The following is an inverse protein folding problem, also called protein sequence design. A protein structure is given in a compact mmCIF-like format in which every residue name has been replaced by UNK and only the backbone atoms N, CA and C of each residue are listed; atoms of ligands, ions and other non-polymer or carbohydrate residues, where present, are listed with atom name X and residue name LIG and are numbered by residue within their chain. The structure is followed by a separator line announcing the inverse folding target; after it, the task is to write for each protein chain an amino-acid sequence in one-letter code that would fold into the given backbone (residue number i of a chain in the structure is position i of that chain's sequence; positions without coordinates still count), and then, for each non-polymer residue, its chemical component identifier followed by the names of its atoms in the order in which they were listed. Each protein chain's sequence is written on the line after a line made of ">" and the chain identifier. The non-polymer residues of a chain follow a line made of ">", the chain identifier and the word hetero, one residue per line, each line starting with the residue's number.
data_IF_046156113127
#
_entry.id   IF_046156113127
#
_cell.length_a   1.000
_cell.length_b   1.000
_cell.length_c   1.000
_cell.angle_alpha   90.00
_cell.angle_beta   90.00
_cell.angle_gamma   90.00
#
_symmetry.space_group_name_H-M   'P 1'
#
loop_
_entity.id
_entity.type
_entity.pdbx_description
1 polymer ?
#
# COMPACT_ATOMS: atom_id res chain seq x y z
N UNK A 1 -3.43 3.98 -31.52
CA UNK A 1 -2.75 3.49 -32.74
C UNK A 1 -2.80 1.89 -32.38
N UNK A 2 -3.36 0.96 -33.31
CA UNK A 2 -3.51 -0.51 -33.24
C UNK A 2 -1.78 -1.37 -33.40
N UNK A 3 -1.71 -2.27 -32.98
CA UNK A 3 -0.47 -2.63 -33.06
C UNK A 3 -0.13 -3.25 -34.78
N UNK A 4 -0.68 -3.04 -35.39
CA UNK A 4 -0.54 -3.19 -36.79
C UNK A 4 -0.13 -2.06 -37.35
N UNK A 5 -0.40 -0.84 -36.78
CA UNK A 5 0.19 0.16 -37.61
C UNK A 5 1.82 0.38 -37.41
N UNK A 6 1.81 0.20 -35.68
CA UNK A 6 3.00 0.41 -35.58
C UNK A 6 4.33 -0.75 -36.18
N UNK A 7 4.21 -1.77 -36.34
CA UNK A 7 4.97 -2.80 -37.09
C UNK A 7 4.91 -2.38 -38.64
N UNK A 8 4.70 -1.14 -39.14
CA UNK A 8 4.98 -0.51 -40.66
C UNK A 8 5.40 0.50 -40.38
N UNK A 9 5.80 0.96 -39.31
CA UNK A 9 6.71 2.35 -39.01
C UNK A 9 8.01 1.60 -39.69
N UNK A 10 8.67 2.90 -39.91
CA UNK A 10 10.04 3.10 -39.85
C UNK A 10 11.16 2.67 -38.05
N UNK A 11 12.32 2.89 -38.19
CA UNK A 11 13.10 2.74 -37.13
C UNK A 11 13.15 4.60 -36.73
N UNK A 12 13.08 5.32 -38.06
CA UNK A 12 13.06 7.17 -37.51
C UNK A 12 11.65 7.32 -37.12
N UNK A 13 10.37 6.66 -37.97
CA UNK A 13 8.90 7.05 -37.38
C UNK A 13 8.85 6.61 -36.00
N UNK A 14 9.43 5.28 -35.14
CA UNK A 14 9.25 5.13 -34.40
C UNK A 14 10.18 6.00 -32.84
N UNK A 15 11.03 6.49 -33.15
CA UNK A 15 11.49 7.42 -32.56
C UNK A 15 10.67 8.53 -31.58
N UNK A 16 10.10 8.98 -32.16
CA UNK A 16 9.12 9.84 -31.60
C UNK A 16 8.21 9.31 -30.47
N UNK A 17 7.13 8.18 -31.15
CA UNK A 17 6.57 7.67 -30.26
C UNK A 17 7.30 7.12 -29.14
N UNK A 18 8.37 6.68 -28.95
CA UNK A 18 8.42 6.12 -27.85
C UNK A 18 9.17 7.22 -26.97
N UNK A 19 9.82 8.26 -27.91
CA UNK A 19 10.11 9.35 -26.59
C UNK A 19 9.08 9.70 -25.97
N UNK A 20 7.80 10.09 -26.60
CA UNK A 20 6.79 10.29 -25.53
C UNK A 20 6.12 9.35 -24.98
N UNK A 21 6.24 8.24 -25.00
CA UNK A 21 6.09 7.13 -23.69
C UNK A 21 7.21 7.12 -23.04
N UNK A 22 8.59 7.85 -22.55
CA UNK A 22 9.16 7.34 -22.31
C UNK A 22 9.57 8.82 -20.81
N UNK A 23 8.74 9.90 -21.89
CA UNK A 23 8.95 11.12 -21.00
C UNK A 23 7.26 11.74 -21.09
N UNK A 24 6.54 11.27 -20.69
CA UNK A 24 5.01 10.94 -20.02
C UNK A 24 4.97 12.90 -19.62
N UNK A 25 4.34 13.57 -20.54
CA UNK A 25 3.68 15.22 -20.10
C UNK A 25 3.42 15.49 -18.83
N UNK A 26 4.21 16.35 -18.24
CA UNK A 26 3.92 16.52 -16.67
C UNK A 26 2.28 17.63 -17.06
N UNK A 27 1.46 17.16 -15.77
CA UNK A 27 -0.08 17.43 -15.42
C UNK A 27 0.04 18.35 -14.03
N UNK A 28 -0.74 18.94 -13.90
CA UNK A 28 -0.85 19.37 -12.13
C UNK A 28 -1.32 18.06 -11.46
N UNK A 29 -1.03 16.74 -11.79
CA UNK A 29 -1.61 15.53 -11.62
C UNK A 29 -0.28 14.60 -11.46
N UNK A 30 0.55 14.83 -12.29
CA UNK A 30 1.95 14.12 -12.09
C UNK A 30 2.94 14.48 -11.79
N UNK A 31 3.32 15.92 -11.57
CA UNK A 31 4.24 16.49 -11.58
C UNK A 31 4.96 16.90 -10.14
N UNK A 32 4.17 16.38 -9.16
CA UNK A 32 4.53 16.36 -7.72
C UNK A 32 4.43 15.12 -7.60
N UNK A 33 4.77 13.77 -8.18
CA UNK A 33 4.15 13.02 -7.76
C UNK A 33 5.50 11.91 -8.60
N UNK A 34 6.51 11.18 -7.38
CA UNK A 34 7.26 10.41 -8.23
C UNK A 34 6.96 9.21 -9.32
N UNK A 35 7.52 8.86 -10.52
CA UNK A 35 6.60 8.06 -11.82
C UNK A 35 5.76 6.40 -10.93
N UNK A 36 6.51 6.13 -10.15
CA UNK A 36 6.35 4.95 -9.24
C UNK A 36 4.82 5.08 -8.57
N UNK A 37 4.43 5.95 -8.32
CA UNK A 37 2.92 6.92 -7.55
C UNK A 37 1.86 7.06 -8.86
N UNK A 38 2.22 6.89 -9.98
CA UNK A 38 1.54 7.41 -10.81
C UNK A 38 0.49 6.35 -11.35
N UNK A 39 -1.01 6.55 -10.98
CA UNK A 39 -1.89 6.16 -10.60
C UNK A 39 -2.50 5.42 -12.34
N UNK A 40 -2.23 4.23 -13.03
CA UNK A 40 -3.31 3.74 -13.99
C UNK A 40 -4.46 4.46 -13.44
N UNK A 41 -5.01 4.58 -14.59
CA UNK A 41 -6.64 4.92 -14.56
C UNK A 41 -7.52 3.75 -14.69
N UNK A 42 -8.33 4.07 -13.93
CA UNK A 42 -8.92 2.87 -13.10
C UNK A 42 -10.15 2.73 -14.28
N UNK A 43 -10.68 1.64 -14.80
CA UNK A 43 -11.74 0.83 -15.45
C UNK A 43 -13.02 0.76 -15.00
N UNK A 44 -13.70 1.99 -15.20
CA UNK A 44 -15.47 1.76 -14.50
C UNK A 44 -16.16 0.60 -14.02
N UNK A 45 -15.51 -0.99 -15.10
CA UNK A 45 -15.80 -1.88 -14.29
C UNK A 45 -14.99 -2.60 -13.30
N UNK A 46 -13.71 -1.58 -12.45
CA UNK A 46 -12.48 -2.20 -11.87
C UNK A 46 -13.43 -2.49 -10.69
N UNK A 47 -12.79 -4.03 -10.27
CA UNK A 47 -13.45 -4.51 -8.71
C UNK A 47 -12.55 -3.73 -7.56
N UNK A 48 -12.73 -3.50 -6.61
CA UNK A 48 -12.22 -3.26 -5.49
C UNK A 48 -10.80 -4.13 -5.72
N UNK A 49 -9.70 -3.88 -5.03
CA UNK A 49 -8.62 -4.76 -5.10
C UNK A 49 -8.80 -5.16 -3.12
N UNK A 50 -8.61 -6.27 -3.14
CA UNK A 50 -8.56 -6.69 -1.65
C UNK A 50 -8.90 -8.16 -1.68
N UNK A 51 -8.66 -8.82 -0.88
CA UNK A 51 -9.86 -10.65 -0.49
C UNK A 51 -11.23 -9.93 -0.13
N UNK A 52 -11.90 -11.10 -1.33
CA UNK A 52 -13.09 -10.80 -0.99
C UNK A 52 -13.84 -11.22 0.05
N UNK A 53 -14.74 -10.35 0.44
CA UNK A 53 -15.32 -10.68 1.94
C UNK A 53 -16.06 -12.27 1.91
N UNK A 54 -15.79 -12.79 3.02
CA UNK A 54 -15.63 -14.51 2.96
C UNK A 54 -14.58 -15.42 2.65
N UNK A 55 -13.20 -15.07 2.39
CA UNK A 55 -11.74 -15.69 1.82
C UNK A 55 -11.30 -15.74 3.61
N UNK A 56 -11.25 -16.81 4.03
CA UNK A 56 -10.30 -16.65 5.39
C UNK A 56 -8.62 -16.23 4.96
N UNK A 57 -8.46 -15.53 5.81
CA UNK A 57 -6.97 -14.60 5.73
C UNK A 57 -5.98 -15.73 5.74
N UNK A 58 -4.92 -15.58 5.31
CA UNK A 58 -3.48 -16.50 4.88
C UNK A 58 -2.90 -15.65 6.12
N UNK A 59 -3.49 -15.02 7.17
CA UNK A 59 -2.07 -14.90 8.42
C UNK A 59 -2.13 -16.03 9.53
N UNK A 60 -0.79 -16.01 9.79
CA UNK A 60 -0.26 -17.22 11.03
C UNK A 60 -1.35 -16.57 12.24
N UNK A 61 -1.69 -17.58 13.11
CA UNK A 61 -2.45 -17.94 13.97
C UNK A 61 -1.79 -17.80 15.13
N UNK A 62 -2.07 -17.15 16.08
CA UNK A 62 -1.05 -17.20 17.47
C UNK A 62 -1.33 -18.53 17.90
N UNK A 63 -0.22 -19.14 18.94
CA UNK A 63 0.20 -20.78 19.21
C UNK A 63 -1.21 -20.38 20.51
N UNK A 64 -2.00 -21.28 21.12
CA UNK A 64 -2.30 -21.71 22.46
C UNK A 64 -1.53 -21.23 23.38
N UNK A 65 -0.23 -22.04 23.28
CA UNK A 65 0.62 -22.29 24.18
C UNK A 65 2.13 -20.70 24.07
N UNK A 66 2.12 -20.01 23.96
CA UNK A 66 3.26 -19.31 23.58
C UNK A 66 4.91 -19.50 24.43
N UNK A 67 5.94 -19.33 24.44
CA UNK A 67 6.81 -19.25 25.67
C UNK A 67 6.69 -18.12 26.13
N UNK A 68 6.66 -17.03 25.90
CA UNK A 68 6.34 -15.64 26.20
C UNK A 68 5.10 -14.90 26.45
N UNK A 69 4.31 -13.97 27.12
CA UNK A 69 3.57 -13.03 27.06
C UNK A 69 4.51 -12.10 27.37
N UNK A 70 4.40 -10.68 26.87
CA UNK A 70 4.79 -9.88 27.28
C UNK A 70 3.46 -8.48 26.93
N UNK A 71 3.64 -7.96 28.03
CA UNK A 71 2.65 -7.18 28.33
C UNK A 71 3.01 -5.39 28.17
N UNK A 72 2.40 -4.98 27.19
CA UNK A 72 2.52 -3.73 26.56
C UNK A 72 1.38 -2.63 26.82
N UNK A 73 2.11 -1.96 27.90
CA UNK A 73 1.82 -0.83 28.40
C UNK A 73 2.29 0.41 28.17
N UNK A 74 1.94 1.60 28.13
CA UNK A 74 2.22 2.97 27.41
C UNK A 74 1.95 3.50 28.79
N UNK A 75 3.45 4.26 28.48
CA UNK A 75 3.90 4.97 29.77
C UNK A 75 3.65 6.28 29.44
N UNK A 76 2.95 7.10 28.68
CA UNK A 76 2.78 8.00 28.18
C UNK A 76 1.22 8.18 27.54
N UNK A 77 -0.05 8.96 28.07
CA UNK A 77 -0.87 9.61 27.64
C UNK A 77 -0.76 10.20 26.10
N UNK A 78 -1.76 9.37 24.92
CA UNK A 78 -1.63 9.58 23.69
C UNK A 78 -2.32 11.18 23.45
N UNK A 79 -3.02 11.53 23.86
CA UNK A 79 -3.58 12.79 24.19
C UNK A 79 -2.81 14.15 24.30
N UNK A 80 -1.96 13.61 25.62
CA UNK A 80 -1.17 15.34 26.69
C UNK A 80 0.45 14.81 26.94
N UNK A 81 0.63 13.75 26.53
CA UNK A 81 2.74 13.36 26.64
C UNK A 81 2.44 13.17 27.92
N UNK A 82 2.00 13.28 29.24
CA UNK A 82 1.53 12.80 30.39
C UNK A 82 2.52 11.59 30.83
N UNK A 83 2.99 11.45 31.83
CA UNK A 83 3.62 10.00 32.14
C UNK A 83 2.62 9.21 33.05
N UNK A 84 2.39 8.27 32.67
CA UNK A 84 0.98 6.95 33.20
C UNK A 84 1.93 6.34 34.41
N UNK A 85 1.29 6.24 35.40
CA UNK A 85 1.57 5.56 36.39
C UNK A 85 1.69 3.56 35.50
N UNK A 86 2.54 3.18 36.46
CA UNK A 86 2.86 1.58 36.32
C UNK A 86 1.52 0.81 36.59
N UNK A 87 0.78 0.74 37.84
CA UNK A 87 -0.14 0.45 38.44
C UNK A 87 -1.54 0.85 38.20
N UNK A 88 -2.20 1.77 37.29
CA UNK A 88 -2.80 2.77 36.46
C UNK A 88 -3.98 1.35 36.15
N UNK A 89 -4.82 1.27 36.36
CA UNK A 89 -5.51 -0.19 35.88
C UNK A 89 -5.90 0.17 34.52
N UNK A 90 -5.82 -0.88 33.70
CA UNK A 90 -5.99 -1.00 32.13
C UNK A 90 -6.33 -2.53 31.41
N UNK A 91 -6.91 -2.41 30.69
CA UNK A 91 -7.61 -3.31 29.82
C UNK A 91 -6.92 -4.13 28.60
N UNK A 92 -6.79 -5.26 28.34
CA UNK A 92 -6.28 -6.08 27.17
C UNK A 92 -6.79 -5.32 25.64
N UNK A 93 -6.52 -4.63 24.81
CA UNK A 93 -7.48 -4.65 23.93
C UNK A 93 -6.87 -4.84 22.89
N UNK A 94 -6.09 -5.79 22.30
CA UNK A 94 -5.20 -6.73 21.64
C UNK A 94 -4.44 -7.81 22.15
N UNK A 95 -4.25 -8.75 21.62
CA UNK A 95 -3.13 -9.70 21.61
C UNK A 95 -2.11 -9.64 19.88
N UNK A 96 -0.87 -9.75 20.38
CA UNK A 96 -0.27 -10.02 18.83
C UNK A 96 1.07 -10.69 18.85
N UNK A 97 1.66 -11.31 18.00
CA UNK A 97 3.03 -12.10 17.82
C UNK A 97 3.57 -10.91 17.48
N UNK A 98 4.97 -11.16 18.12
CA UNK A 98 6.07 -10.65 17.14
C UNK A 98 6.82 -11.38 16.16
N UNK A 99 7.37 -11.00 15.21
CA UNK A 99 7.61 -11.67 14.10
C UNK A 99 9.30 -11.15 13.96
#
# INVERSE_FOLDING_TARGET
>A
MSRSDLERLSKQELIEPVLRLQRPDKTSRTSSKPASTDRKERREQAEPGGAKPGHEGHSRTLSPDPDEVVAHRRGQCPCCGGTLAADLPAEIVRVCEQV
#
